data_IF_548780418223
#
_entry.id   IF_548780418223
#
_cell.length_a   1.000
_cell.length_b   1.000
_cell.length_c   1.000
_cell.angle_alpha   90.00
_cell.angle_beta   90.00
_cell.angle_gamma   90.00
#
_symmetry.space_group_name_H-M   'P 1'
#
loop_
_entity.id
_entity.type
_entity.pdbx_description
1 polymer ?
#
# COMPACT_ATOMS: atom_id res chain seq x y z
N UNK A 1 3.02 20.50 19.03
CA UNK A 1 3.97 20.69 17.95
C UNK A 1 3.75 20.69 16.81
N UNK A 2 4.26 21.42 15.94
CA UNK A 2 3.86 22.52 14.40
C UNK A 2 3.85 21.03 13.63
N UNK A 3 2.84 20.84 13.03
CA UNK A 3 2.40 19.81 11.70
C UNK A 3 3.51 20.25 11.07
N UNK A 4 4.61 18.90 10.54
CA UNK A 4 5.35 18.43 9.28
C UNK A 4 4.38 18.59 8.02
N UNK A 5 4.92 18.70 6.94
CA UNK A 5 5.01 18.68 5.45
C UNK A 5 5.40 17.35 5.00
N UNK A 6 4.67 16.48 4.41
CA UNK A 6 5.68 15.37 4.14
C UNK A 6 4.88 14.81 2.75
N UNK A 7 5.94 14.43 2.41
CA UNK A 7 5.86 13.94 0.71
C UNK A 7 5.92 12.40 0.69
N UNK A 8 5.00 11.87 -0.30
CA UNK A 8 4.54 10.71 -0.56
C UNK A 8 5.97 10.25 -1.33
N UNK A 9 6.62 8.95 -1.23
CA UNK A 9 7.62 8.73 -2.33
C UNK A 9 7.73 7.35 -2.60
N UNK A 10 7.57 6.70 -3.46
CA UNK A 10 7.18 5.67 -3.78
C UNK A 10 8.90 4.75 -4.02
N UNK A 11 9.59 5.55 -3.65
CA UNK A 11 11.19 4.56 -3.74
C UNK A 11 11.61 4.83 -5.19
N UNK A 12 13.26 4.77 -5.37
CA UNK A 12 13.84 5.11 -6.50
C UNK A 12 13.50 3.83 -7.32
N UNK A 13 13.22 4.72 -9.00
CA UNK A 13 12.78 3.29 -10.14
C UNK A 13 11.16 3.55 -9.70
N UNK A 14 10.37 3.37 -8.82
CA UNK A 14 8.73 3.26 -9.08
C UNK A 14 8.50 4.62 -8.99
N UNK A 15 8.97 5.49 -8.44
CA UNK A 15 8.18 7.08 -8.56
C UNK A 15 9.06 7.56 -9.50
N UNK A 16 8.60 8.21 -10.34
CA UNK A 16 8.43 9.24 -11.89
C UNK A 16 9.34 10.33 -11.02
N UNK A 17 8.97 10.85 -9.61
CA UNK A 17 9.62 12.34 -8.54
C UNK A 17 10.26 11.47 -8.31
N UNK A 18 11.86 12.37 -7.96
CA UNK A 18 12.94 11.81 -7.57
C UNK A 18 12.94 12.83 -6.06
N UNK A 19 13.84 12.35 -5.35
CA UNK A 19 14.22 13.12 -4.10
C UNK A 19 14.58 13.89 -3.89
N UNK A 20 15.36 14.72 -5.23
CA UNK A 20 16.02 15.88 -5.37
C UNK A 20 14.79 17.03 -6.10
N UNK A 21 13.74 16.15 -6.62
CA UNK A 21 13.08 17.06 -6.85
C UNK A 21 11.79 17.41 -6.10
N UNK A 22 11.71 16.55 -4.79
CA UNK A 22 10.81 16.95 -3.55
C UNK A 22 11.49 17.87 -2.84
N UNK A 23 12.80 18.04 -3.28
CA UNK A 23 13.93 18.84 -2.28
C UNK A 23 13.78 20.73 -3.14
N UNK A 24 13.20 20.62 -3.63
CA UNK A 24 12.67 21.59 -4.61
C UNK A 24 11.33 22.44 -4.01
N UNK A 25 10.78 21.32 -3.42
CA UNK A 25 9.54 22.21 -2.89
C UNK A 25 9.23 22.55 -1.22
N UNK A 26 9.64 23.96 -0.93
CA UNK A 26 9.12 25.03 -0.14
C UNK A 26 8.35 24.24 0.99
N UNK A 27 9.13 23.97 2.57
CA UNK A 27 8.13 23.42 3.54
C UNK A 27 7.96 22.01 3.86
N UNK A 28 8.50 21.13 2.76
CA UNK A 28 8.53 19.74 2.41
C UNK A 28 10.07 19.27 3.89
N UNK A 29 9.78 18.55 4.46
CA UNK A 29 10.76 18.54 5.95
C UNK A 29 10.73 16.79 5.70
N UNK A 30 9.66 15.85 5.91
CA UNK A 30 9.71 14.54 5.60
C UNK A 30 9.38 13.59 4.66
N UNK A 31 9.74 12.48 4.64
CA UNK A 31 8.90 11.53 3.48
C UNK A 31 8.26 10.82 3.77
N UNK A 32 7.01 10.49 3.24
CA UNK A 32 6.27 9.33 3.75
C UNK A 32 6.71 8.09 2.43
N UNK A 33 7.37 6.94 3.20
CA UNK A 33 8.32 5.78 2.26
C UNK A 33 7.15 4.56 2.60
N UNK A 34 7.92 3.67 1.92
CA UNK A 34 7.76 1.86 2.13
C UNK A 34 8.19 1.36 1.30
N UNK A 35 8.79 0.18 1.85
CA UNK A 35 9.45 -1.20 1.00
C UNK A 35 8.74 -1.67 -0.09
N UNK A 36 8.83 -1.39 -1.15
CA UNK A 36 7.80 -1.57 -1.93
C UNK A 36 8.10 -3.10 -2.58
N UNK A 37 9.40 -3.97 -2.52
CA UNK A 37 9.73 -5.07 -3.01
C UNK A 37 9.23 -6.54 -1.84
N UNK A 38 9.02 -6.12 -1.19
CA UNK A 38 8.24 -6.90 0.25
C UNK A 38 6.90 -7.48 0.15
N UNK A 39 6.38 -8.45 0.07
CA UNK A 39 5.42 -8.83 -0.03
C UNK A 39 4.55 -9.09 1.50
N UNK A 40 3.16 -8.78 1.40
CA UNK A 40 2.42 -8.70 2.81
C UNK A 40 2.96 -9.86 3.76
N UNK A 41 3.28 -9.33 4.97
CA UNK A 41 3.71 -11.15 5.73
C UNK A 41 5.45 -10.97 5.97
N UNK A 42 6.00 -10.50 4.75
CA UNK A 42 7.82 -10.64 5.34
C UNK A 42 7.95 -9.55 6.31
N UNK A 43 8.69 -10.15 6.56
CA UNK A 43 9.93 -9.20 7.82
C UNK A 43 10.70 -8.01 6.96
N UNK A 44 10.37 -6.80 7.09
CA UNK A 44 11.67 -5.60 6.61
C UNK A 44 13.10 -5.69 7.51
N UNK A 45 13.58 -6.41 6.66
CA UNK A 45 14.92 -6.42 7.53
C UNK A 45 15.98 -5.02 7.16
N UNK A 46 16.75 -4.77 8.72
CA UNK A 46 17.75 -3.89 9.31
C UNK A 46 18.38 -3.03 7.94
N UNK A 47 19.48 -4.02 6.98
CA UNK A 47 19.75 -3.51 5.94
C UNK A 47 18.92 -2.63 4.97
N UNK A 48 17.62 -3.46 4.43
CA UNK A 48 16.69 -3.08 3.69
C UNK A 48 16.39 -1.39 3.91
N UNK A 49 15.94 -1.42 5.37
CA UNK A 49 15.43 -0.26 6.17
C UNK A 49 16.67 0.85 5.83
N UNK A 50 18.12 0.20 5.98
CA UNK A 50 19.07 1.19 6.71
C UNK A 50 19.47 1.97 4.51
N UNK A 51 18.92 1.07 3.92
CA UNK A 51 19.29 1.53 2.43
C UNK A 51 18.57 2.68 1.99
N UNK A 52 17.22 2.66 2.30
CA UNK A 52 15.93 3.75 1.85
C UNK A 52 16.47 4.19 2.97
N UNK A 53 16.81 4.41 4.48
CA UNK A 53 17.27 5.86 5.30
C UNK A 53 18.48 6.51 4.97
N UNK A 54 19.50 5.89 4.16
CA UNK A 54 20.14 6.79 3.68
C UNK A 54 20.10 7.38 2.41
N UNK A 55 19.08 7.05 1.30
CA UNK A 55 18.56 8.01 0.28
C UNK A 55 18.45 9.05 0.57
N UNK A 56 17.19 8.65 1.76
CA UNK A 56 15.92 9.81 2.30
C UNK A 56 16.95 10.87 3.40
N UNK A 57 17.77 10.30 4.21
CA UNK A 57 18.90 11.55 5.04
C UNK A 57 19.57 11.88 4.04
N UNK A 58 20.10 11.96 3.28
CA UNK A 58 21.23 12.41 2.21
C UNK A 58 20.58 13.14 1.53
N UNK A 59 18.66 13.73 1.27
CA UNK A 59 18.56 14.88 0.69
C UNK A 59 17.62 15.48 2.22
N UNK A 60 18.85 15.46 3.53
CA UNK A 60 18.08 16.22 4.52
C UNK A 60 16.49 16.25 5.01
N UNK A 61 16.07 14.83 4.64
CA UNK A 61 14.87 14.71 5.14
C UNK A 61 14.26 14.23 6.40
N UNK A 62 13.32 14.15 7.05
CA UNK A 62 12.70 12.64 8.28
C UNK A 62 12.33 11.45 7.52
N UNK A 63 11.92 10.81 8.01
CA UNK A 63 11.31 9.63 7.52
C UNK A 63 10.45 9.00 9.04
N UNK A 64 9.82 10.00 9.29
CA UNK A 64 8.82 9.24 10.39
C UNK A 64 7.47 8.34 10.57
N UNK A 65 7.45 8.51 8.94
CA UNK A 65 6.04 7.87 8.66
C UNK A 65 6.08 6.78 7.40
N UNK A 66 5.88 5.75 7.78
CA UNK A 66 5.56 4.50 6.84
C UNK A 66 4.11 4.40 6.55
N UNK A 67 4.27 4.25 4.89
CA UNK A 67 2.83 4.35 4.38
C UNK A 67 2.98 3.29 3.18
N UNK A 68 2.94 1.92 3.37
CA UNK A 68 2.37 0.81 4.78
C UNK A 68 2.78 -0.22 4.78
N UNK A 69 3.12 -0.95 5.95
CA UNK A 69 3.22 -2.23 6.52
C UNK A 69 2.35 -3.29 6.01
N UNK A 70 2.00 -3.83 4.96
CA UNK A 70 0.51 -4.55 4.22
C UNK A 70 0.68 -5.81 5.79
N UNK A 71 -0.52 -5.79 5.85
CA UNK A 71 -1.14 -6.80 6.89
C UNK A 71 -1.50 -7.95 5.94
N UNK A 72 -1.15 -9.03 6.66
CA UNK A 72 -1.23 -10.57 5.67
C UNK A 72 -2.22 -10.94 5.63
N UNK A 73 -3.11 -11.45 4.28
CA UNK A 73 -4.70 -11.77 4.48
C UNK A 73 -4.69 -12.73 6.08
N UNK A 74 -3.78 -13.62 5.99
CA UNK A 74 -4.32 -14.60 7.29
C UNK A 74 -4.37 -14.25 8.35
N UNK A 75 -4.00 -12.86 8.41
CA UNK A 75 -4.36 -12.38 9.57
C UNK A 75 -5.99 -11.48 9.79
N UNK A 76 -6.20 -11.18 8.87
CA UNK A 76 -7.06 -10.21 8.23
C UNK A 76 -8.66 -11.59 8.42
N UNK A 77 -8.31 -12.59 7.97
CA UNK A 77 -9.41 -13.49 7.99
C UNK A 77 -9.19 -14.49 9.38
N UNK A 78 -8.26 -14.62 9.85
CA UNK A 78 -8.17 -15.78 11.46
C UNK A 78 -7.55 -17.01 10.90
N UNK A 79 -6.93 -16.75 10.24
CA UNK A 79 -6.53 -18.83 9.62
C UNK A 79 -5.38 -18.76 10.46
N UNK A 80 -5.11 -20.49 10.67
CA UNK A 80 -4.69 -20.67 11.71
C UNK A 80 -2.65 -20.09 11.83
N UNK A 81 -2.46 -19.92 10.12
CA UNK A 81 -0.98 -19.09 10.09
C UNK A 81 -1.23 -17.63 10.21
N UNK A 82 -1.91 -17.02 10.92
CA UNK A 82 -1.82 -15.59 11.21
C UNK A 82 -0.88 -15.26 12.25
N UNK A 83 -0.96 -16.35 13.37
CA UNK A 83 0.03 -15.86 14.50
C UNK A 83 1.35 -15.79 14.71
N UNK A 84 1.55 -16.57 13.02
CA UNK A 84 3.33 -16.37 12.15
C UNK A 84 3.23 -14.78 12.08
N UNK A 85 2.62 -14.74 10.86
CA UNK A 85 1.91 -13.45 10.56
C UNK A 85 2.30 -11.72 11.79
N UNK A 86 1.70 -12.04 12.11
CA UNK A 86 1.54 -11.08 13.82
C UNK A 86 2.82 -11.17 14.09
N UNK A 87 3.31 -12.08 14.60
CA UNK A 87 4.97 -11.53 14.64
C UNK A 87 6.11 -11.04 14.26
N UNK A 88 6.02 -11.51 12.21
CA UNK A 88 6.67 -11.08 11.86
C UNK A 88 5.97 -9.20 11.77
N UNK A 89 4.75 -9.03 11.52
CA UNK A 89 4.62 -7.77 11.91
C UNK A 89 5.09 -7.25 13.14
N UNK A 90 5.09 -7.72 14.15
CA UNK A 90 5.83 -6.97 15.04
C UNK A 90 7.27 -7.12 15.33
N UNK A 91 7.53 -7.63 14.01
CA UNK A 91 9.08 -7.34 13.99
C UNK A 91 9.78 -6.31 13.20
N UNK A 92 8.49 -6.05 12.18
CA UNK A 92 8.58 -4.92 11.55
C UNK A 92 8.42 -3.65 12.27
N UNK A 93 7.62 -3.40 13.12
CA UNK A 93 7.43 -2.27 14.07
C UNK A 93 8.77 -2.33 14.72
N UNK A 94 9.24 -3.78 15.44
CA UNK A 94 10.72 -3.18 16.36
C UNK A 94 11.78 -2.65 14.91
N UNK A 95 12.10 -3.15 14.07
CA UNK A 95 13.12 -3.05 12.72
C UNK A 95 12.76 -1.04 12.50
N UNK A 96 11.82 -0.87 12.21
CA UNK A 96 11.20 0.32 12.23
C UNK A 96 11.41 1.63 13.13
N UNK A 97 11.65 1.14 14.29
CA UNK A 97 11.67 2.15 15.30
C UNK A 97 12.88 2.17 15.71
N UNK A 98 13.76 1.71 15.27
CA UNK A 98 15.16 1.89 15.16
C UNK A 98 15.54 3.03 14.21
N UNK A 99 14.98 3.01 13.48
CA UNK A 99 15.19 4.52 12.19
C UNK A 99 14.36 5.58 12.73
N UNK A 100 13.25 5.87 13.77
CA UNK A 100 13.31 6.79 14.12
C UNK A 100 11.55 7.03 13.62
N UNK A 101 11.12 5.80 13.17
CA UNK A 101 9.70 5.84 12.62
C UNK A 101 8.55 5.99 13.95
N UNK A 102 7.56 6.95 13.41
CA UNK A 102 6.81 7.23 14.98
C UNK A 102 4.94 6.85 14.06
N UNK A 103 5.13 6.72 12.94
CA UNK A 103 3.74 6.45 12.55
C UNK A 103 3.80 5.65 11.47
N UNK A 104 3.47 4.63 11.59
CA UNK A 104 3.02 3.37 10.45
C UNK A 104 1.33 2.83 10.34
N UNK A 105 1.42 3.54 9.03
CA UNK A 105 0.07 3.19 8.73
C UNK A 105 -0.15 1.32 8.04
N UNK A 106 -1.61 1.05 8.51
CA UNK A 106 -1.47 -0.27 7.58
C UNK A 106 -3.02 -0.23 6.74
N UNK A 107 -2.90 -1.59 6.20
CA UNK A 107 -4.43 -1.50 5.20
C UNK A 107 -5.09 -2.94 5.84
N UNK A 108 -5.84 -2.92 6.02
CA UNK A 108 -7.19 -4.36 6.80
C UNK A 108 -8.09 -4.43 6.10
N UNK A 109 -7.75 -4.09 4.87
CA UNK A 109 -8.71 -4.68 3.34
C UNK A 109 -8.38 -6.27 3.08
N UNK A 110 -9.63 -6.91 3.50
CA UNK A 110 -9.47 -8.07 2.97
C UNK A 110 -9.27 -8.10 1.42
N UNK A 111 -8.96 -8.96 0.79
CA UNK A 111 -8.16 -9.40 -0.66
C UNK A 111 -7.79 -7.76 -1.55
N UNK A 112 -9.34 -7.24 -1.28
CA UNK A 112 -9.28 -5.79 -2.40
C UNK A 112 -8.74 -4.88 -2.22
N UNK A 113 -7.33 -4.58 -2.02
CA UNK A 113 -7.22 -3.49 -0.96
C UNK A 113 -7.20 -2.39 -2.14
N UNK A 114 -7.00 -2.24 -3.33
CA UNK A 114 -7.36 -1.03 -4.05
C UNK A 114 -8.17 -0.84 -5.35
N UNK A 115 -9.16 -1.52 -5.16
CA UNK A 115 -10.21 -1.35 -6.03
C UNK A 115 -10.59 -0.08 -6.57
N UNK A 116 -10.42 -0.20 -8.10
CA UNK A 116 -10.91 1.21 -8.85
C UNK A 116 -11.76 0.79 -10.34
N UNK A 117 -12.58 1.48 -10.58
CA UNK A 117 -12.91 1.64 -11.98
C UNK A 117 -12.90 2.22 -13.23
N UNK A 118 -11.70 3.28 -12.56
CA UNK A 118 -11.55 4.24 -13.75
C UNK A 118 -9.93 5.33 -13.10
N UNK A 119 -9.01 5.25 -13.35
CA UNK A 119 -7.61 5.49 -13.39
C UNK A 119 -7.65 7.17 -13.61
N UNK A 120 -8.44 7.71 -14.40
CA UNK A 120 -8.28 8.65 -15.29
C UNK A 120 -9.74 9.30 -15.33
N UNK A 121 -10.65 9.41 -14.08
CA UNK A 121 -11.67 10.07 -14.63
C UNK A 121 -11.77 11.62 -14.31
N UNK A 122 -12.08 12.01 -15.24
CA UNK A 122 -12.22 13.55 -15.31
C UNK A 122 -13.06 14.05 -14.18
N UNK A 123 -12.32 14.98 -13.74
CA UNK A 123 -13.01 16.31 -12.44
C UNK A 123 -13.37 17.34 -13.25
N UNK A 124 -14.01 18.28 -12.47
CA UNK A 124 -14.57 19.38 -13.17
C UNK A 124 -13.95 20.81 -13.04
N UNK A 125 -12.65 20.40 -12.41
CA UNK A 125 -11.25 21.67 -12.86
C UNK A 125 -10.46 21.19 -13.89
N UNK A 126 -10.94 19.90 -15.07
CA UNK A 126 -10.03 19.57 -15.98
C UNK A 126 -9.17 18.20 -15.84
N UNK A 127 -8.72 18.01 -14.32
CA UNK A 127 -7.43 17.20 -13.77
C UNK A 127 -8.25 16.16 -14.07
N UNK A 128 -7.56 14.85 -13.76
CA UNK A 128 -8.22 13.53 -13.44
C UNK A 128 -7.74 12.78 -12.22
N UNK A 129 -9.03 11.99 -11.76
CA UNK A 129 -8.60 11.03 -10.20
C UNK A 129 -8.83 10.10 -10.75
N UNK A 130 -8.56 9.11 -9.38
CA UNK A 130 -8.65 7.72 -9.43
C UNK A 130 -10.57 7.97 -9.10
N UNK A 131 -11.29 6.87 -9.77
CA UNK A 131 -12.48 6.55 -9.47
C UNK A 131 -13.10 5.66 -9.29
N UNK A 132 -13.95 5.08 -8.27
CA UNK A 132 -15.00 3.94 -7.85
C UNK A 132 -16.25 4.03 -8.50
N UNK A 133 -16.72 3.35 -8.96
CA UNK A 133 -18.31 2.83 -9.30
C UNK A 133 -18.89 1.52 -8.95
N UNK A 134 -19.81 1.16 -8.12
CA UNK A 134 -19.78 -0.26 -8.26
C UNK A 134 -20.86 -0.71 -8.92
N UNK A 135 -21.56 0.12 -9.71
CA UNK A 135 -22.27 -0.22 -10.82
C UNK A 135 -21.46 -0.76 -11.99
N UNK A 136 -20.41 -0.70 -12.06
CA UNK A 136 -19.46 -1.00 -13.38
C UNK A 136 -18.90 -2.67 -12.75
N UNK A 137 -18.72 -3.03 -11.95
CA UNK A 137 -18.76 -4.12 -11.07
C UNK A 137 -19.71 -5.06 -10.69
N UNK A 138 -19.99 -5.70 -11.70
CA UNK A 138 -21.31 -6.50 -11.46
C UNK A 138 -21.38 -8.04 -11.26
N UNK A 139 -22.02 -8.64 -10.42
CA UNK A 139 -21.84 -10.16 -9.86
C UNK A 139 -21.26 -10.31 -8.48
N UNK A 140 -20.65 -11.87 -8.60
CA UNK A 140 -20.06 -12.34 -6.97
C UNK A 140 -18.70 -11.74 -7.14
N UNK A 141 -18.07 -12.28 -5.76
CA UNK A 141 -16.43 -12.18 -5.94
C UNK A 141 -15.82 -12.76 -7.05
N UNK A 142 -16.27 -13.84 -7.95
CA UNK A 142 -15.22 -14.55 -9.06
C UNK A 142 -15.44 -13.25 -10.19
N UNK A 143 -16.71 -12.74 -10.25
CA UNK A 143 -16.69 -11.48 -11.30
C UNK A 143 -15.67 -10.71 -10.79
N UNK A 144 -15.59 -9.88 -9.26
CA UNK A 144 -14.81 -8.98 -9.08
C UNK A 144 -13.45 -9.49 -9.38
N UNK A 145 -12.93 -10.57 -9.12
CA UNK A 145 -11.20 -10.92 -9.30
C UNK A 145 -11.25 -11.25 -10.67
N UNK A 146 -12.31 -11.81 -11.67
CA UNK A 146 -11.97 -11.61 -13.28
C UNK A 146 -11.86 -9.86 -13.47
N UNK A 147 -12.92 -9.31 -12.81
CA UNK A 147 -12.92 -7.57 -13.25
C UNK A 147 -11.44 -7.01 -13.30
N UNK A 148 -10.94 -7.09 -11.56
CA UNK A 148 -10.04 -6.92 -11.31
C UNK A 148 -8.32 -7.03 -12.29
N UNK A 149 -8.34 -8.33 -12.36
CA UNK A 149 -7.38 -8.75 -13.44
C UNK A 149 -7.06 -7.98 -14.61
N UNK A 150 -8.34 -8.23 -15.28
CA UNK A 150 -8.83 -7.46 -16.23
C UNK A 150 -8.51 -5.90 -16.55
N UNK A 151 -8.56 -5.09 -15.42
CA UNK A 151 -7.99 -4.27 -14.93
C UNK A 151 -6.87 -3.81 -15.06
N UNK A 152 -6.06 -4.72 -14.25
CA UNK A 152 -4.34 -4.64 -14.41
C UNK A 152 -3.84 -5.04 -15.28
N UNK A 153 -4.81 -5.81 -16.11
CA UNK A 153 -3.87 -6.00 -17.85
C UNK A 153 -3.79 -4.72 -18.21
N UNK A 154 -5.41 -4.15 -18.78
CA UNK A 154 -5.26 -3.33 -19.62
C UNK A 154 -4.64 -1.70 -19.06
N UNK A 155 -4.11 -1.47 -17.88
CA UNK A 155 -3.26 -0.45 -17.65
C UNK A 155 -1.67 -1.34 -17.12
N UNK A 156 -1.41 -2.32 -17.39
CA UNK A 156 -0.11 -2.85 -17.96
C UNK A 156 0.69 -2.22 -15.96
N UNK A 157 -0.15 -2.93 -14.77
CA UNK A 157 -0.07 -2.65 -13.69
C UNK A 157 -0.07 -4.26 -12.71
N UNK A 158 0.69 -4.12 -11.91
CA UNK A 158 0.73 -5.17 -11.03
C UNK A 158 0.82 -4.60 -9.53
N UNK A 159 -0.08 -5.69 -8.50
CA UNK A 159 0.03 -4.96 -7.43
C UNK A 159 0.14 -6.15 -6.08
N UNK A 160 1.15 -5.73 -5.52
CA UNK A 160 1.55 -6.53 -4.74
C UNK A 160 0.38 -7.57 -3.68
N UNK A 161 -0.02 -9.09 -3.76
CA UNK A 161 -1.21 -8.83 -3.56
C UNK A 161 -2.22 -9.72 -4.21
N UNK A 162 -2.14 -9.18 -5.37
CA UNK A 162 -3.12 -9.46 -6.93
C UNK A 162 -2.77 -10.77 -7.95
N UNK A 163 -1.48 -11.56 -7.23
CA UNK A 163 -0.94 -12.59 -7.98
C UNK A 163 -1.96 -13.48 -8.26
N UNK A 164 -2.04 -13.89 -9.71
CA UNK A 164 -3.13 -14.89 -10.21
C UNK A 164 -3.18 -16.23 -9.29
N UNK A 165 -2.27 -16.78 -8.80
CA UNK A 165 -2.31 -17.84 -7.44
C UNK A 165 -3.55 -17.65 -6.10
N UNK A 166 -3.55 -16.06 -6.11
CA UNK A 166 -3.71 -15.40 -4.74
C UNK A 166 -5.27 -15.22 -5.13
N UNK A 167 -5.42 -14.91 -6.29
CA UNK A 167 -6.48 -14.14 -6.89
C UNK A 167 -7.31 -15.55 -7.12
N UNK A 168 -7.05 -16.70 -7.79
CA UNK A 168 -7.36 -18.23 -7.89
C UNK A 168 -7.87 -18.76 -6.27
N UNK A 169 -7.24 -19.01 -5.74
CA UNK A 169 -8.02 -19.16 -4.54
C UNK A 169 -9.12 -19.48 -3.77
N UNK A 170 -9.72 -20.34 -4.07
CA UNK A 170 -11.19 -20.78 -3.68
C UNK A 170 -10.87 -19.79 -1.65
N UNK A 171 -11.66 -18.51 -1.59
CA UNK A 171 -11.49 -17.82 -0.64
C UNK A 171 -12.71 -18.20 0.33
N UNK A 172 -12.63 -18.78 1.36
CA UNK A 172 -13.46 -18.59 2.40
C UNK A 172 -13.73 -17.63 3.03
N UNK A 173 -13.44 -16.83 1.96
CA UNK A 173 -13.89 -15.11 2.43
C UNK A 173 -15.35 -14.54 1.90
N UNK A 174 -16.37 -15.67 1.69
CA UNK A 174 -17.88 -15.64 1.73
C UNK A 174 -18.19 -15.07 3.00
N UNK A 175 -18.13 -15.08 4.21
CA UNK A 175 -18.41 -14.45 5.17
C UNK A 175 -17.95 -12.75 5.57
N UNK A 176 -17.15 -12.10 4.65
CA UNK A 176 -16.57 -10.76 4.52
C UNK A 176 -17.73 -9.93 3.80
N UNK A 177 -18.89 -9.99 3.89
CA UNK A 177 -19.84 -9.24 3.21
C UNK A 177 -19.24 -7.76 2.86
N UNK A 178 -19.40 -7.72 1.38
CA UNK A 178 -19.23 -6.38 0.87
C UNK A 178 -19.37 -4.94 1.45
N UNK A 179 -19.92 -4.92 2.55
CA UNK A 179 -20.63 -3.60 2.90
C UNK A 179 -19.53 -2.64 3.50
N UNK A 180 -18.47 -3.53 4.15
CA UNK A 180 -17.03 -3.21 4.65
C UNK A 180 -16.43 -1.95 3.87
N UNK A 181 -16.46 -1.83 2.32
CA UNK A 181 -15.76 -1.39 1.24
C UNK A 181 -16.00 0.15 0.95
N UNK A 182 -17.33 0.67 1.19
CA UNK A 182 -17.77 1.73 1.34
C UNK A 182 -18.52 2.50 2.14
N UNK A 183 -17.40 2.93 2.77
CA UNK A 183 -17.47 4.37 4.00
C UNK A 183 -15.93 4.99 3.70
N UNK A 184 -15.31 5.70 2.78
CA UNK A 184 -15.41 6.70 2.84
C UNK A 184 -15.84 7.57 1.98
#
# INVERSE_FOLDING_TARGET
>A
MPMKMGWRWYGEGNDPVTLSDIKQIPGVTSIVWALHNKMPGEIWEIDEIQKVADQIHAYGFDMDVVESVNVHDDIKIGLPTRDKYIENYKQCIRNLSKFGVKVICYNFMPIFDWTRTDLFHPVGDGSTALFYEKDKIKGDYKSMAEYIMSFTEKYNMTFPGWEPERMAKPVSYTHLTLPTICSV
#
